data_IF_475860341389
#
_entry.id   IF_475860341389
#
_cell.length_a   1.000
_cell.length_b   1.000
_cell.length_c   1.000
_cell.angle_alpha   90.00
_cell.angle_beta   90.00
_cell.angle_gamma   90.00
#
_symmetry.space_group_name_H-M   'P 1'
#
loop_
_entity.id
_entity.type
_entity.pdbx_description
1 polymer ?
#
# COMPACT_ATOMS: atom_id res chain seq x y z
N UNK A 1 24.80 -20.89 4.36
CA UNK A 1 23.74 -20.67 5.60
C UNK A 1 23.36 -19.38 6.15
N UNK A 2 24.26 -19.50 6.86
CA UNK A 2 23.57 -18.15 8.24
C UNK A 2 23.90 -16.80 7.50
N UNK A 3 24.95 -16.68 6.81
CA UNK A 3 25.43 -15.34 5.79
C UNK A 3 24.19 -14.96 4.44
N UNK A 4 23.98 -15.82 4.34
CA UNK A 4 22.61 -15.86 2.97
C UNK A 4 21.42 -15.21 3.71
N UNK A 5 20.72 -15.85 5.25
CA UNK A 5 19.75 -15.61 5.37
C UNK A 5 20.05 -14.02 6.43
N UNK A 6 21.41 -13.94 6.82
CA UNK A 6 21.44 -12.42 7.29
C UNK A 6 21.37 -11.01 6.32
N UNK A 7 21.65 -12.14 5.05
CA UNK A 7 21.45 -10.93 3.98
C UNK A 7 20.34 -10.41 3.84
N UNK A 8 19.28 -11.27 3.77
CA UNK A 8 17.61 -11.61 3.18
C UNK A 8 17.20 -10.31 4.47
N UNK A 9 17.44 -10.81 5.64
CA UNK A 9 16.91 -9.98 6.44
C UNK A 9 17.47 -8.68 6.56
N UNK A 10 18.77 -8.23 6.63
CA UNK A 10 18.87 -6.65 6.16
C UNK A 10 18.27 -6.42 4.90
N UNK A 11 18.00 -6.91 3.29
CA UNK A 11 17.39 -6.74 2.38
C UNK A 11 16.22 -5.96 2.83
N UNK A 12 15.40 -6.81 3.68
CA UNK A 12 13.81 -6.92 4.31
C UNK A 12 14.10 -5.20 5.19
N UNK A 13 14.69 -5.34 6.06
CA UNK A 13 14.87 -4.23 6.65
C UNK A 13 14.96 -2.78 6.26
N UNK A 14 15.70 -2.66 5.35
CA UNK A 14 16.13 -1.47 4.55
C UNK A 14 14.89 -1.52 3.76
N UNK A 15 14.30 -2.43 3.39
CA UNK A 15 12.83 -2.01 2.31
C UNK A 15 11.59 -1.65 3.62
N UNK A 16 11.72 -2.18 4.69
CA UNK A 16 10.88 -1.62 5.65
C UNK A 16 10.99 -0.20 6.26
N UNK A 17 12.65 0.17 6.54
CA UNK A 17 12.62 1.39 6.74
C UNK A 17 12.83 2.34 5.71
N UNK A 18 13.02 2.29 4.89
CA UNK A 18 13.29 3.20 3.32
C UNK A 18 11.60 3.48 2.92
N UNK A 19 10.39 2.28 2.91
CA UNK A 19 9.11 2.35 3.03
C UNK A 19 8.15 2.89 4.14
N UNK A 20 9.09 3.14 5.27
CA UNK A 20 8.29 3.88 6.56
C UNK A 20 8.80 5.60 6.31
N UNK A 21 10.04 5.62 6.31
CA UNK A 21 10.56 7.18 5.85
C UNK A 21 10.04 7.35 4.37
N UNK A 22 9.44 6.69 3.73
CA UNK A 22 8.85 7.44 2.73
C UNK A 22 7.55 8.00 2.81
N UNK A 23 6.91 7.15 3.91
CA UNK A 23 5.59 6.77 4.07
C UNK A 23 5.18 8.16 4.99
N UNK A 24 6.13 8.44 6.18
CA UNK A 24 6.13 9.81 6.80
C UNK A 24 6.66 10.91 6.64
N UNK A 25 7.12 10.73 5.43
CA UNK A 25 7.75 12.09 4.76
C UNK A 25 6.80 12.57 3.77
N UNK A 26 6.14 11.46 2.85
CA UNK A 26 5.16 11.42 2.33
C UNK A 26 4.10 12.20 2.92
N UNK A 27 3.49 11.93 4.24
CA UNK A 27 2.44 12.55 4.85
C UNK A 27 2.42 13.95 5.06
N UNK A 28 3.73 13.76 5.99
CA UNK A 28 4.28 15.28 6.12
C UNK A 28 4.19 16.72 4.87
N UNK A 29 5.23 15.92 4.09
CA UNK A 29 5.04 17.06 3.03
C UNK A 29 4.08 17.24 2.38
N UNK A 30 3.14 16.04 2.10
CA UNK A 30 1.78 16.54 1.06
C UNK A 30 0.79 17.52 2.28
N UNK A 31 0.99 17.12 3.63
CA UNK A 31 0.12 17.83 4.38
C UNK A 31 0.29 19.26 4.10
N UNK A 32 1.57 19.74 4.07
CA UNK A 32 2.46 20.98 4.37
C UNK A 32 2.33 21.94 3.12
N UNK A 33 2.59 20.97 1.72
CA UNK A 33 2.25 21.19 0.39
C UNK A 33 0.26 21.47 0.32
N UNK A 34 -0.16 20.73 0.81
CA UNK A 34 -1.80 20.78 0.38
C UNK A 34 -2.36 19.68 -0.52
N UNK A 35 -1.15 18.45 -0.96
CA UNK A 35 -1.86 17.45 -1.92
C UNK A 35 -2.21 16.20 -1.40
N UNK A 36 -3.48 16.03 -1.86
CA UNK A 36 -3.83 14.80 -1.14
C UNK A 36 -3.78 14.13 -2.08
N UNK A 37 -2.67 13.65 -2.80
CA UNK A 37 -2.31 12.27 -3.95
C UNK A 37 -0.97 12.06 -2.84
N UNK A 38 0.07 13.06 -1.87
CA UNK A 38 0.90 12.42 -1.74
C UNK A 38 0.63 12.11 -0.34
N UNK A 39 -0.33 12.61 0.38
CA UNK A 39 -0.84 12.25 1.46
C UNK A 39 -1.57 10.80 1.08
N UNK A 40 -2.46 10.60 0.48
CA UNK A 40 -2.64 9.57 0.34
C UNK A 40 -1.76 8.20 -0.33
N UNK A 41 -0.56 8.33 -0.59
CA UNK A 41 0.37 7.19 -0.76
C UNK A 41 1.21 7.10 0.14
N UNK A 42 1.45 8.25 1.00
CA UNK A 42 2.04 8.31 1.85
C UNK A 42 1.24 7.04 2.77
N UNK A 43 -0.08 6.99 3.26
CA UNK A 43 -0.86 7.13 4.45
C UNK A 43 -0.72 5.34 3.91
N UNK A 44 -1.25 5.78 2.73
CA UNK A 44 -1.33 4.23 2.08
C UNK A 44 -0.05 2.61 2.17
N UNK A 45 1.03 3.50 2.16
CA UNK A 45 2.15 2.74 2.65
C UNK A 45 2.30 2.50 3.95
N UNK A 46 2.26 3.38 4.65
CA UNK A 46 2.01 3.41 6.20
C UNK A 46 0.58 2.36 7.19
N UNK A 47 -0.83 2.09 6.52
CA UNK A 47 -0.87 1.62 6.39
C UNK A 47 -0.97 0.16 6.05
N UNK A 48 -0.26 -0.16 4.84
CA UNK A 48 0.06 -1.15 4.09
C UNK A 48 1.24 -1.98 5.08
N UNK A 49 2.06 -0.94 5.55
CA UNK A 49 3.32 -1.78 6.05
C UNK A 49 2.89 -2.52 7.88
N UNK A 50 1.78 -1.69 8.49
CA UNK A 50 0.99 -2.13 9.75
C UNK A 50 0.52 -3.41 9.48
N UNK A 51 -0.43 -3.22 8.62
CA UNK A 51 -1.39 -4.62 7.72
C UNK A 51 -0.08 -5.92 7.77
N UNK A 52 0.86 -5.36 7.07
CA UNK A 52 2.06 -6.43 6.87
C UNK A 52 2.87 -6.68 8.61
N UNK A 53 2.63 -5.81 8.79
CA UNK A 53 3.28 -6.58 10.81
C UNK A 53 2.12 -7.52 11.24
N UNK A 54 0.86 -6.58 11.33
CA UNK A 54 -0.16 -7.87 11.86
C UNK A 54 -0.42 -9.53 11.07
N UNK A 55 -0.23 -9.36 10.06
CA UNK A 55 0.22 -10.26 9.09
C UNK A 55 1.20 -11.30 9.56
N UNK A 56 2.49 -10.84 9.44
CA UNK A 56 3.61 -11.75 9.97
C UNK A 56 3.34 -12.00 11.27
N UNK A 57 2.92 -11.03 12.52
CA UNK A 57 2.46 -11.44 14.07
C UNK A 57 1.13 -12.74 13.77
N UNK A 58 0.41 -12.72 12.72
CA UNK A 58 -0.47 -13.73 12.67
C UNK A 58 -0.11 -15.29 12.00
N UNK A 59 0.64 -14.82 11.03
CA UNK A 59 1.55 -15.99 10.42
C UNK A 59 2.56 -17.07 11.58
N UNK A 60 3.13 -15.88 12.15
CA UNK A 60 4.26 -16.28 13.78
C UNK A 60 3.16 -17.18 14.21
N UNK A 61 2.03 -17.18 14.86
CA UNK A 61 1.00 -17.43 15.76
C UNK A 61 0.80 -18.79 15.49
N UNK A 62 0.27 -18.59 14.10
CA UNK A 62 0.15 -20.23 13.18
C UNK A 62 1.05 -21.06 12.84
N UNK A 63 1.92 -20.68 12.54
CA UNK A 63 3.07 -21.36 12.73
C UNK A 63 3.90 -22.01 13.90
N UNK A 64 3.50 -21.45 15.16
CA UNK A 64 3.97 -22.38 16.21
C UNK A 64 3.33 -23.77 16.81
N UNK A 65 4.61 -24.81 17.07
CA UNK A 65 3.96 -26.07 17.59
C UNK A 65 2.71 -26.60 17.72
N UNK A 66 2.80 -25.63 18.90
CA UNK A 66 1.50 -25.78 20.24
C UNK A 66 -0.02 -25.47 19.61
N UNK A 67 0.00 -25.00 18.65
CA UNK A 67 -1.03 -24.12 18.26
C UNK A 67 -2.21 -25.67 17.75
N UNK A 68 -3.40 -25.88 18.36
CA UNK A 68 -4.09 -26.53 17.57
C UNK A 68 -5.24 -25.87 16.61
N UNK A 69 -4.23 -26.75 15.26
CA UNK A 69 -4.80 -26.80 13.80
C UNK A 69 -6.14 -27.32 13.73
N UNK A 70 -6.88 -27.94 14.37
CA UNK A 70 -7.75 -28.19 14.17
C UNK A 70 -9.04 -27.83 14.57
N UNK A 71 -9.00 -27.08 14.94
CA UNK A 71 -10.16 -26.13 15.88
C UNK A 71 -10.48 -24.91 14.91
N UNK A 72 -12.17 -24.61 14.56
CA UNK A 72 -12.52 -23.93 13.65
C UNK A 72 -11.72 -22.75 14.11
N UNK A 73 -11.62 -22.37 15.18
CA UNK A 73 -11.05 -20.66 15.76
C UNK A 73 -9.95 -20.27 15.09
N UNK A 74 -9.14 -21.66 15.01
CA UNK A 74 -7.52 -21.26 14.47
C UNK A 74 -7.99 -21.09 12.67
N UNK A 75 -9.10 -22.07 12.03
CA UNK A 75 -8.98 -22.12 10.72
C UNK A 75 -9.69 -20.28 10.27
N UNK A 76 -10.22 -19.63 11.26
CA UNK A 76 -10.59 -18.06 11.36
C UNK A 76 -9.61 -17.10 11.42
N UNK A 77 -8.69 -17.83 11.47
CA UNK A 77 -7.58 -16.56 11.93
C UNK A 77 -7.02 -16.21 10.55
N UNK A 78 -6.79 -16.54 9.74
CA UNK A 78 -6.12 -16.55 8.70
C UNK A 78 -7.49 -15.36 8.11
N UNK A 79 -8.25 -15.70 7.41
CA UNK A 79 -9.78 -15.13 6.55
C UNK A 79 -10.13 -14.08 7.57
N UNK A 80 -9.76 -13.73 8.89
CA UNK A 80 -10.10 -12.60 9.62
C UNK A 80 -9.18 -11.40 9.50
N UNK A 81 -8.11 -12.18 9.43
CA UNK A 81 -6.56 -10.98 8.80
C UNK A 81 -6.93 -10.16 7.69
N UNK A 82 -7.00 -11.17 6.59
CA UNK A 82 -7.43 -10.51 5.48
C UNK A 82 -8.57 -9.46 5.13
N UNK A 83 -9.71 -10.40 5.93
CA UNK A 83 -10.82 -9.17 6.11
C UNK A 83 -10.80 -8.08 6.51
N UNK A 84 -10.12 -8.42 8.20
CA UNK A 84 -9.12 -7.07 8.58
C UNK A 84 -8.93 -5.82 7.32
N UNK A 85 -7.52 -6.15 6.73
CA UNK A 85 -6.85 -5.92 5.79
C UNK A 85 -7.50 -5.36 5.02
N UNK A 86 -8.64 -5.53 4.31
CA UNK A 86 -9.11 -5.55 2.94
C UNK A 86 -10.10 -4.13 3.69
N UNK A 87 -10.51 -4.34 4.63
CA UNK A 87 -11.55 -3.44 5.17
C UNK A 87 -11.00 -2.03 6.20
N UNK A 88 -9.89 -2.31 6.34
CA UNK A 88 -8.84 -0.81 6.78
C UNK A 88 -8.69 -0.08 5.31
N UNK A 89 -8.09 -0.59 4.32
CA UNK A 89 -7.01 0.31 3.41
C UNK A 89 -8.73 0.20 2.25
N UNK A 90 -9.59 -0.56 2.35
CA UNK A 90 -11.38 0.37 2.05
C UNK A 90 -11.96 1.02 2.77
N UNK A 91 -11.72 1.43 3.98
CA UNK A 91 -12.22 2.54 4.53
C UNK A 91 -11.56 4.05 4.32
N UNK A 92 -9.96 3.56 3.88
CA UNK A 92 -8.76 4.39 3.56
C UNK A 92 -8.83 5.44 2.37
N UNK A 93 -9.59 4.30 1.63
CA UNK A 93 -9.55 4.32 -0.33
C UNK A 93 -10.99 5.66 0.34
N UNK A 94 -11.93 5.52 0.50
CA UNK A 94 -13.38 5.94 0.89
C UNK A 94 -13.35 7.01 0.74
N UNK A 95 -12.02 7.16 2.39
CA UNK A 95 -12.11 8.92 2.95
C UNK A 95 -11.35 9.59 2.00
N UNK A 96 -10.66 9.02 1.30
CA UNK A 96 -9.55 9.95 0.10
C UNK A 96 -10.37 10.24 -0.36
N UNK A 97 -11.30 9.43 -1.47
CA UNK A 97 -12.39 9.63 -2.49
C UNK A 97 -13.08 10.67 -1.86
N UNK A 98 -13.41 10.39 -0.85
CA UNK A 98 -14.57 11.89 -0.21
C UNK A 98 -13.76 13.13 -0.39
N UNK A 99 -12.79 13.03 0.06
CA UNK A 99 -11.75 14.23 0.37
C UNK A 99 -11.37 14.44 -1.15
N UNK A 100 -11.52 14.28 -1.76
CA UNK A 100 -10.87 14.39 -2.93
C UNK A 100 -12.18 15.04 -4.16
N UNK A 101 -13.16 14.63 -3.83
CA UNK A 101 -14.42 14.72 -4.37
C UNK A 101 -15.14 16.39 -3.59
N UNK A 102 -14.60 16.36 -2.13
CA UNK A 102 -14.84 17.65 -1.39
C UNK A 102 -14.22 18.63 -2.18
N UNK A 103 -12.89 18.70 -2.32
CA UNK A 103 -11.96 19.42 -3.37
C UNK A 103 -12.04 20.17 -4.30
N UNK A 104 -12.93 18.85 -5.50
CA UNK A 104 -13.04 19.13 -6.55
C UNK A 104 -14.68 20.04 -6.66
N UNK A 105 -15.50 19.86 -5.49
CA UNK A 105 -16.47 20.69 -5.55
C UNK A 105 -16.63 22.00 -4.79
N UNK A 106 -15.43 22.00 -4.45
CA UNK A 106 -15.67 23.36 -3.49
C UNK A 106 -14.72 24.40 -4.31
N UNK A 107 -13.98 23.89 -5.70
CA UNK A 107 -13.14 24.84 -6.85
C UNK A 107 -11.66 24.41 -6.98
N UNK A 108 -11.28 22.98 -6.59
CA UNK A 108 -10.33 22.83 -6.46
C UNK A 108 -9.42 22.90 -5.50
N UNK A 109 -7.78 22.47 -5.23
CA UNK A 109 -7.13 22.30 -4.48
C UNK A 109 -5.50 23.21 -5.50
N UNK A 110 -5.28 24.37 -4.33
CA UNK A 110 -4.10 25.09 -5.17
C UNK A 110 -2.79 24.44 -3.85
N UNK A 111 -1.90 23.68 -5.19
CA UNK A 111 -0.69 23.21 -4.74
C UNK A 111 0.49 23.78 -4.95
N UNK A 112 1.72 24.00 -4.16
CA UNK A 112 2.60 23.82 -4.58
C UNK A 112 3.66 23.11 -5.58
N UNK A 113 3.19 23.30 -7.05
CA UNK A 113 3.23 22.32 -8.07
C UNK A 113 5.15 22.27 -8.61
N UNK A 114 5.98 23.08 -7.79
CA UNK A 114 7.22 22.88 -7.92
C UNK A 114 7.81 21.66 -6.49
N UNK A 115 7.23 22.15 -5.52
CA UNK A 115 7.63 21.20 -4.48
C UNK A 115 7.01 19.44 -4.57
N UNK A 116 5.40 19.63 -4.95
CA UNK A 116 4.99 18.42 -5.46
C UNK A 116 5.83 18.06 -6.61
N UNK A 117 6.47 18.82 -7.64
CA UNK A 117 7.42 17.87 -8.51
C UNK A 117 8.48 17.34 -8.24
N UNK A 118 9.45 18.02 -7.39
CA UNK A 118 10.34 18.20 -6.33
C UNK A 118 10.45 16.76 -5.52
N UNK A 119 9.45 16.38 -4.85
CA UNK A 119 8.97 15.30 -4.10
C UNK A 119 8.40 14.43 -5.41
N UNK A 120 7.81 14.11 -6.31
CA UNK A 120 7.64 13.29 -6.89
C UNK A 120 9.16 12.68 -7.71
N UNK A 121 10.17 13.89 -7.90
CA UNK A 121 11.47 13.34 -8.39
C UNK A 121 12.02 12.21 -7.60
N UNK A 122 12.33 12.67 -6.12
CA UNK A 122 12.21 11.77 -5.30
C UNK A 122 12.40 10.62 -4.56
N UNK A 123 10.99 10.82 -5.16
CA UNK A 123 9.99 9.57 -4.77
C UNK A 123 10.39 8.45 -6.14
N UNK A 124 10.28 9.02 -7.50
CA UNK A 124 10.79 7.59 -8.57
C UNK A 124 11.97 7.66 -8.57
N UNK A 125 13.02 8.53 -8.19
CA UNK A 125 14.46 7.95 -7.85
C UNK A 125 14.84 7.09 -6.59
N UNK A 126 14.32 7.47 -5.31
CA UNK A 126 14.43 6.53 -4.22
C UNK A 126 13.52 5.32 -4.17
N UNK A 127 12.21 5.28 -4.85
CA UNK A 127 11.95 3.73 -5.33
C UNK A 127 12.51 3.40 -6.11
N UNK A 128 12.91 3.46 -7.69
CA UNK A 128 13.54 2.88 -8.40
C UNK A 128 14.94 2.29 -7.80
N UNK A 129 15.56 3.25 -6.89
CA UNK A 129 17.17 3.08 -6.53
C UNK A 129 17.20 1.65 -5.24
N UNK A 130 15.60 1.69 -4.91
CA UNK A 130 15.43 0.49 -3.44
C UNK A 130 15.10 -0.61 -4.75
N UNK A 131 14.54 -0.65 -5.26
CA UNK A 131 14.02 -1.92 -6.31
C UNK A 131 15.19 -2.00 -7.15
N UNK A 132 16.41 -1.48 -7.39
CA UNK A 132 17.44 -2.40 -8.15
C UNK A 132 18.06 -2.56 -7.38
N UNK A 133 18.69 -1.80 -6.24
CA UNK A 133 19.80 -2.43 -4.77
C UNK A 133 18.76 -4.17 -4.60
N UNK A 134 17.84 -4.12 -4.56
CA UNK A 134 17.05 -5.25 -3.75
C UNK A 134 17.29 -6.28 -4.89
N UNK A 135 16.98 -6.12 -6.22
CA UNK A 135 16.82 -6.92 -7.10
C UNK A 135 17.91 -7.53 -7.67
N UNK A 136 19.27 -6.54 -7.40
CA UNK A 136 20.53 -7.28 -7.49
C UNK A 136 21.17 -8.25 -6.39
N UNK A 137 20.58 -7.82 -5.34
CA UNK A 137 20.63 -8.71 -3.95
C UNK A 137 19.87 -9.81 -3.73
N UNK A 138 18.90 -9.64 -4.49
CA UNK A 138 17.73 -11.06 -4.37
C UNK A 138 18.49 -11.76 -5.23
N UNK A 139 19.14 -11.75 -6.42
CA UNK A 139 19.49 -12.96 -7.54
C UNK A 139 20.64 -13.50 -6.61
N UNK A 140 21.46 -13.17 -5.64
CA UNK A 140 22.36 -13.71 -5.47
C UNK A 140 22.55 -14.77 -4.01
N UNK A 141 20.91 -14.58 -3.62
CA UNK A 141 20.58 -15.21 -2.23
C UNK A 141 19.68 -15.55 -2.44
N UNK A 142 19.23 -16.09 -3.83
CA UNK A 142 17.81 -16.87 -4.01
C UNK A 142 16.84 -16.67 -3.10
N UNK A 143 16.07 -15.37 -3.15
CA UNK A 143 14.86 -15.25 -1.77
C UNK A 143 13.98 -14.86 -2.44
N UNK A 144 13.19 -15.52 -2.56
CA UNK A 144 11.43 -15.36 -2.73
C UNK A 144 10.62 -14.06 -1.93
N UNK A 145 11.27 -13.70 -0.79
CA UNK A 145 10.52 -12.84 0.07
C UNK A 145 11.48 -11.52 -0.70
N UNK A 146 12.44 -11.51 -0.64
CA UNK A 146 13.40 -10.23 -1.50
C UNK A 146 12.93 -10.00 -2.54
N UNK A 147 12.56 -10.87 -3.78
CA UNK A 147 12.08 -10.96 -5.07
C UNK A 147 10.79 -10.50 -5.12
N UNK A 148 9.65 -10.63 -4.03
CA UNK A 148 8.37 -10.24 -3.85
C UNK A 148 8.80 -8.65 -3.64
N UNK A 149 9.59 -8.28 -2.54
CA UNK A 149 9.54 -7.19 -1.89
C UNK A 149 10.28 -5.95 -3.30
N UNK A 150 11.00 -6.53 -4.20
CA UNK A 150 11.50 -6.28 -5.45
C UNK A 150 10.19 -5.94 -6.68
N UNK A 151 9.33 -7.02 -6.68
CA UNK A 151 8.19 -6.68 -7.52
C UNK A 151 7.41 -5.77 -6.82
N UNK A 152 7.67 -5.33 -5.65
CA UNK A 152 6.63 -4.08 -4.55
C UNK A 152 7.30 -3.03 -5.19
N UNK A 153 8.39 -2.77 -5.02
CA UNK A 153 9.21 -1.70 -5.33
C UNK A 153 9.02 -1.18 -6.25
N UNK A 154 8.73 -2.02 -7.75
CA UNK A 154 9.29 -1.61 -9.03
C UNK A 154 7.18 -0.85 -9.20
N UNK A 155 6.65 -1.72 -8.79
CA UNK A 155 5.31 -1.12 -8.69
C UNK A 155 4.94 0.20 -8.28
N UNK A 156 5.53 0.44 -6.86
CA UNK A 156 5.77 1.79 -6.22
C UNK A 156 6.39 3.11 -7.00
N UNK A 157 7.23 2.25 -8.15
CA UNK A 157 8.23 3.56 -8.85
C UNK A 157 7.23 3.53 -9.88
N UNK A 158 6.08 2.75 -10.37
CA UNK A 158 5.02 3.12 -11.92
C UNK A 158 4.22 3.66 -11.12
N UNK A 159 3.74 3.65 -10.11
CA UNK A 159 2.65 5.15 -9.21
C UNK A 159 3.37 6.26 -9.10
N UNK A 160 4.54 5.99 -8.66
CA UNK A 160 5.13 7.22 -8.77
C UNK A 160 5.36 7.61 -9.45
N UNK A 161 5.97 7.43 -10.33
CA UNK A 161 6.20 7.91 -12.07
C UNK A 161 4.91 8.39 -12.35
N UNK A 162 3.59 7.95 -12.13
CA UNK A 162 2.25 8.71 -12.82
C UNK A 162 1.70 9.82 -12.05
N UNK A 163 2.37 9.70 -10.50
CA UNK A 163 1.98 10.66 -9.63
C UNK A 163 2.77 11.95 -10.60
N UNK A 164 4.00 11.81 -10.62
CA UNK A 164 4.85 12.64 -10.96
C UNK A 164 4.39 13.74 -12.59
N UNK A 165 4.20 12.64 -13.42
CA UNK A 165 3.84 13.01 -14.73
C UNK A 165 2.30 13.80 -14.12
N UNK A 166 1.31 13.18 -13.16
CA UNK A 166 0.22 14.04 -13.33
C UNK A 166 0.34 15.61 -12.77
N UNK A 167 1.65 16.12 -11.38
CA UNK A 167 1.66 16.95 -11.36
C UNK A 167 2.53 17.64 -12.71
N UNK A 168 3.23 17.30 -13.59
CA UNK A 168 3.80 17.89 -14.51
C UNK A 168 2.90 18.38 -15.32
N UNK A 169 1.69 17.52 -15.88
CA UNK A 169 0.87 18.16 -16.47
C UNK A 169 0.08 19.33 -15.95
N UNK A 170 0.06 19.44 -14.33
CA UNK A 170 -0.42 20.52 -13.71
C UNK A 170 0.08 21.57 -14.04
N UNK A 171 1.59 21.38 -13.85
CA UNK A 171 2.54 22.20 -14.16
C UNK A 171 2.69 23.22 -15.66
N UNK A 172 2.11 22.19 -16.49
CA UNK A 172 2.33 22.85 -18.19
C UNK A 172 1.24 23.72 -18.50
N UNK A 173 0.06 22.88 -17.22
CA UNK A 173 -1.41 23.76 -17.74
C UNK A 173 -1.51 25.12 -16.77
N UNK A 174 -0.59 25.15 -15.82
CA UNK A 174 -0.10 26.68 -15.34
C UNK A 174 0.46 27.49 -16.37
N UNK A 175 1.20 27.05 -17.37
CA UNK A 175 1.84 28.15 -18.11
C UNK A 175 1.18 28.44 -19.89
N UNK A 176 -0.66 27.40 -19.34
CA UNK A 176 -1.36 27.89 -20.65
C UNK A 176 -2.43 29.27 -20.28
N UNK A 177 -3.20 29.23 -20.96
CA UNK A 177 -4.53 29.62 -20.90
C UNK A 177 -5.17 28.97 -20.35
N UNK A 178 -4.93 27.16 -19.72
CA UNK A 178 -5.69 26.61 -19.06
C UNK A 178 -5.56 26.74 -17.33
N UNK A 179 -4.57 27.26 -16.64
CA UNK A 179 -4.45 27.78 -15.67
C UNK A 179 -5.07 27.45 -14.58
N UNK A 180 -6.31 27.65 -14.64
CA UNK A 180 -7.65 27.34 -13.71
C UNK A 180 -7.97 26.09 -13.55
N UNK A 181 -7.46 25.01 -14.26
CA UNK A 181 -8.15 23.92 -14.48
C UNK A 181 -6.77 22.89 -13.46
N UNK A 182 -5.48 23.43 -13.56
CA UNK A 182 -4.21 22.95 -12.77
C UNK A 182 -4.64 22.41 -11.54
N UNK A 183 -5.79 23.45 -10.32
CA UNK A 183 -5.81 22.79 -9.25
C UNK A 183 -6.83 21.51 -9.34
N UNK A 184 -7.14 21.00 -10.17
CA UNK A 184 -8.27 19.60 -10.22
C UNK A 184 -7.42 18.76 -10.13
N UNK A 185 -6.00 19.13 -10.90
CA UNK A 185 -4.95 17.71 -11.03
C UNK A 185 -4.95 16.54 -10.09
N UNK A 186 -4.56 17.34 -8.88
CA UNK A 186 -4.25 16.76 -7.44
C UNK A 186 -5.60 15.66 -7.09
N UNK A 187 -6.95 16.53 -6.87
CA UNK A 187 -8.04 15.87 -6.47
C UNK A 187 -8.46 14.39 -7.70
N UNK A 188 -8.54 14.97 -8.66
CA UNK A 188 -8.35 13.88 -9.54
C UNK A 188 -7.60 12.90 -9.85
N UNK A 189 -6.16 12.99 -9.33
CA UNK A 189 -5.45 11.38 -9.12
C UNK A 189 -5.68 10.86 -7.89
N UNK A 190 -6.34 11.62 -7.05
CA UNK A 190 -6.50 10.68 -5.68
C UNK A 190 -8.19 10.23 -6.41
N UNK A 191 -8.81 10.52 -7.07
CA UNK A 191 -10.32 9.63 -7.13
C UNK A 191 -9.82 9.05 -8.39
N UNK A 192 -8.74 8.87 -8.88
CA UNK A 192 -8.81 7.97 -10.23
C UNK A 192 -7.84 6.66 -9.11
N UNK A 193 -6.96 7.21 -8.47
CA UNK A 193 -5.96 6.38 -7.09
C UNK A 193 -7.26 5.41 -6.30
N UNK A 194 -8.29 6.29 -5.96
CA UNK A 194 -8.98 5.41 -5.10
C UNK A 194 -10.13 4.46 -5.67
N UNK A 195 -10.60 4.72 -6.61
CA UNK A 195 -11.30 4.06 -7.69
C UNK A 195 -10.61 2.72 -7.84
N UNK A 196 -9.22 3.27 -8.31
CA UNK A 196 -8.81 1.78 -8.74
C UNK A 196 -8.36 0.93 -7.75
N UNK A 197 -7.38 1.55 -6.54
CA UNK A 197 -7.09 0.71 -5.35
C UNK A 197 -8.44 0.19 -5.02
N UNK A 198 -9.48 0.72 -4.45
CA UNK A 198 -10.85 -0.34 -3.94
C UNK A 198 -10.81 -1.39 -4.32
N UNK A 199 -10.82 -1.99 -5.33
CA UNK A 199 -11.22 -2.95 -6.03
C UNK A 199 -10.39 -3.95 -5.35
N UNK A 200 -8.87 -4.29 -4.93
CA UNK A 200 -8.60 -5.20 -4.45
C UNK A 200 -9.19 -5.55 -3.08
N UNK A 201 -8.76 -4.68 -2.04
CA UNK A 201 -9.35 -4.62 -0.75
C UNK A 201 -11.17 -5.35 -0.49
N UNK A 202 -11.78 -4.50 -1.51
CA UNK A 202 -13.40 -4.82 -1.86
C UNK A 202 -13.43 -6.65 -2.00
N UNK A 203 -12.82 -7.47 -2.43
CA UNK A 203 -12.59 -8.47 -3.00
C UNK A 203 -11.78 -9.11 -1.67
N UNK A 204 -10.91 -8.82 -1.31
CA UNK A 204 -10.40 -9.39 -0.48
C UNK A 204 -11.11 -10.03 0.80
N UNK A 205 -11.79 -8.35 1.17
CA UNK A 205 -12.98 -8.61 2.05
C UNK A 205 -14.01 -9.58 2.02
N UNK A 206 -14.91 -9.44 0.60
CA UNK A 206 -16.00 -10.53 0.40
C UNK A 206 -15.33 -11.88 0.24
N UNK A 207 -14.13 -12.58 0.10
CA UNK A 207 -14.22 -13.50 0.04
C UNK A 207 -13.34 -13.91 1.51
N UNK A 208 -12.66 -13.05 2.16
CA UNK A 208 -12.51 -13.74 3.32
C UNK A 208 -14.36 -13.34 4.68
N UNK A 209 -15.00 -12.83 3.90
CA UNK A 209 -16.36 -12.90 4.81
C UNK A 209 -17.05 -14.19 4.47
N UNK A 210 -16.57 -14.45 3.26
CA UNK A 210 -17.37 -15.80 2.63
C UNK A 210 -16.86 -16.56 3.64
N UNK A 211 -15.46 -17.30 3.24
CA UNK A 211 -14.92 -18.44 4.19
C UNK A 211 -14.97 -18.35 5.44
N UNK A 212 -15.48 -17.41 5.89
CA UNK A 212 -15.85 -16.88 7.90
C UNK A 212 -17.17 -17.52 7.73
N UNK A 213 -18.09 -16.95 7.00
CA UNK A 213 -19.55 -17.63 6.84
C UNK A 213 -19.41 -19.51 6.94
N UNK A 214 -18.50 -19.81 6.09
CA UNK A 214 -18.20 -21.14 5.27
C UNK A 214 -17.69 -22.13 6.84
N UNK A 215 -16.85 -21.80 7.51
CA UNK A 215 -16.64 -21.89 8.23
C UNK A 215 -17.40 -21.84 9.60
N UNK A 216 -18.43 -21.40 10.05
CA UNK A 216 -19.03 -20.94 10.99
C UNK A 216 -20.41 -22.07 10.63
N UNK A 217 -20.79 -21.58 9.04
CA UNK A 217 -22.26 -22.85 8.62
C UNK A 217 -21.91 -24.44 8.95
N UNK A 218 -20.69 -24.69 8.97
CA UNK A 218 -20.36 -26.04 8.96
C UNK A 218 -20.84 -27.08 10.29
N UNK A 219 -22.35 -27.88 10.09
CA UNK A 219 -22.21 -28.42 11.61
C UNK A 219 -21.17 -29.63 12.20
N UNK A 220 -20.78 -29.66 13.89
CA UNK A 220 -20.16 -30.48 14.12
C UNK A 220 -20.00 -31.82 13.62
N UNK A 221 -20.06 -32.35 12.21
CA UNK A 221 -20.31 -33.87 12.44
C UNK A 221 -19.11 -34.41 11.52
N UNK A 222 -17.81 -33.55 11.56
CA UNK A 222 -17.09 -34.11 10.42
C UNK A 222 -15.50 -34.04 10.90
N UNK A 223 -15.15 -33.97 12.54
CA UNK A 223 -13.84 -34.20 13.38
C UNK A 223 -13.86 -35.45 14.00
N UNK A 224 -14.87 -36.42 13.70
CA UNK A 224 -14.57 -37.51 14.69
C UNK A 224 -13.92 -38.73 13.35
N UNK A 225 -13.91 -38.57 12.50
CA UNK A 225 -13.03 -39.62 11.20
C UNK A 225 -12.01 -39.10 10.70
N UNK A 226 -10.89 -38.89 11.14
CA UNK A 226 -9.86 -38.84 10.26
C UNK A 226 -8.36 -39.04 11.31
#
# INVERSE_FOLDING_TARGET
>A
MSSKIQQERGLLLLSTISSFSFAVIGIVLGSIVGSLVIVFDGAYSLVSLALTMLSLGAAHYIHKPEVDKTTPQFAMIEPAVIAIKGSVIAVMCLWSFYSAVEAILSGGRDINAGVALAFGMVSVTGCYATYRYIKLKSENIESALADAEAKQWIMDTVISVAVLAGFFIAKLLMMTQYAGYAVYADPTMVVLASVYFIIVPVKMVWLSVHELLEIHGQPMAHVMSK
#
